data_IF_446739068399
#
_entry.id   IF_446739068399
#
_cell.length_a   1.000
_cell.length_b   1.000
_cell.length_c   1.000
_cell.angle_alpha   90.00
_cell.angle_beta   90.00
_cell.angle_gamma   90.00
#
_symmetry.space_group_name_H-M   'P 1'
#
loop_
_entity.id
_entity.type
_entity.pdbx_description
1 polymer ?
#
# COMPACT_ATOMS: atom_id res chain seq x y z
N UNK A 1 -9.73 -35.80 33.76
CA UNK A 1 -8.63 -35.09 33.28
C UNK A 1 -8.53 -36.29 31.67
N UNK A 2 -8.39 -35.57 30.91
CA UNK A 2 -8.30 -35.77 29.09
C UNK A 2 -9.91 -35.03 28.93
N UNK A 3 -9.87 -34.07 27.73
CA UNK A 3 -9.03 -33.69 26.82
C UNK A 3 -9.11 -32.41 26.26
N UNK A 4 -8.26 -31.45 26.55
CA UNK A 4 -8.54 -29.93 25.48
C UNK A 4 -7.10 -29.96 24.86
N UNK A 5 -6.82 -30.77 23.85
CA UNK A 5 -5.93 -30.50 23.17
C UNK A 5 -5.94 -30.67 21.57
N UNK A 6 -7.14 -30.77 20.76
CA UNK A 6 -6.99 -31.30 19.58
C UNK A 6 -7.84 -29.98 18.69
N UNK A 7 -8.32 -28.90 19.12
CA UNK A 7 -8.63 -27.76 18.59
C UNK A 7 -7.89 -26.65 18.13
N UNK A 8 -6.60 -26.64 18.96
CA UNK A 8 -5.52 -25.70 18.57
C UNK A 8 -4.63 -25.70 17.55
N UNK A 9 -4.54 -27.17 17.30
CA UNK A 9 -3.89 -27.45 16.15
C UNK A 9 -4.52 -27.19 14.85
N UNK A 10 -5.18 -26.97 14.24
CA UNK A 10 -6.22 -27.30 12.88
C UNK A 10 -6.15 -25.88 12.74
N UNK A 11 -6.07 -24.42 13.62
CA UNK A 11 -6.12 -23.32 13.16
C UNK A 11 -5.01 -22.69 12.57
N UNK A 12 -3.73 -23.00 13.23
CA UNK A 12 -2.56 -22.85 12.88
C UNK A 12 -1.84 -23.50 11.77
N UNK A 13 -2.42 -24.83 11.25
CA UNK A 13 -1.95 -25.32 10.15
C UNK A 13 -2.95 -25.08 8.97
N UNK A 14 -3.86 -24.64 9.23
CA UNK A 14 -4.30 -23.61 7.94
C UNK A 14 -3.97 -22.53 7.31
N UNK A 15 -3.73 -21.60 8.19
CA UNK A 15 -2.71 -21.11 8.15
C UNK A 15 -1.68 -20.89 7.82
N UNK A 16 -0.70 -22.20 8.02
CA UNK A 16 0.78 -21.89 7.51
C UNK A 16 0.46 -22.28 6.52
N UNK A 17 -0.22 -22.83 6.25
CA UNK A 17 0.01 -23.63 4.45
C UNK A 17 -0.35 -22.38 3.50
N UNK A 18 -0.69 -21.03 3.94
CA UNK A 18 -0.86 -19.98 2.74
C UNK A 18 0.25 -19.28 2.73
N UNK A 19 1.81 -19.56 3.56
CA UNK A 19 3.20 -19.44 3.18
C UNK A 19 3.97 -19.87 2.50
N UNK A 20 3.43 -21.31 1.99
CA UNK A 20 4.32 -22.11 1.33
C UNK A 20 3.33 -23.01 0.22
N UNK A 21 2.50 -22.24 -0.60
CA UNK A 21 1.81 -22.71 -1.71
C UNK A 21 2.72 -21.95 -3.17
N UNK A 22 3.64 -22.38 -3.08
CA UNK A 22 4.67 -22.15 -4.57
C UNK A 22 3.83 -22.71 -5.56
N UNK A 23 3.34 -23.53 -5.41
CA UNK A 23 2.89 -24.62 -6.63
C UNK A 23 1.10 -23.83 -7.28
N UNK A 24 0.45 -23.25 -6.61
CA UNK A 24 -0.56 -23.11 -6.78
C UNK A 24 -0.35 -21.34 -7.19
N UNK A 25 0.62 -20.20 -6.98
CA UNK A 25 1.40 -19.39 -6.77
C UNK A 25 1.38 -19.31 -8.53
N UNK A 26 2.59 -20.94 -8.78
CA UNK A 26 2.97 -20.56 -10.45
C UNK A 26 2.10 -20.47 -11.24
N UNK A 27 1.24 -21.41 -11.56
CA UNK A 27 0.03 -21.79 -12.02
C UNK A 27 -0.72 -20.12 -12.25
N UNK A 28 -0.95 -19.46 -11.21
CA UNK A 28 -1.65 -18.28 -11.25
C UNK A 28 -0.65 -17.27 -12.12
N UNK A 29 1.05 -17.01 -11.78
CA UNK A 29 1.80 -16.03 -12.33
C UNK A 29 2.20 -16.19 -13.39
N UNK A 30 1.94 -17.48 -13.88
CA UNK A 30 2.16 -17.70 -15.41
C UNK A 30 1.31 -17.50 -16.60
N UNK A 31 -0.07 -17.41 -15.61
CA UNK A 31 -1.79 -17.03 -16.51
C UNK A 31 -1.95 -15.82 -15.86
N UNK A 32 -1.64 -15.12 -14.98
CA UNK A 32 -2.46 -14.26 -14.09
C UNK A 32 -1.39 -12.46 -13.88
N UNK A 33 -0.30 -12.37 -14.72
CA UNK A 33 -0.47 -10.56 -15.66
C UNK A 33 -0.94 -10.39 -16.16
N UNK A 34 -1.93 -9.78 -16.17
CA UNK A 34 -2.99 -9.10 -16.85
C UNK A 34 -2.19 -8.04 -17.36
N UNK A 35 -2.68 -7.73 -18.79
CA UNK A 35 -2.17 -6.49 -19.35
C UNK A 35 -1.82 -5.31 -18.54
N UNK A 36 -2.76 -4.74 -17.97
CA UNK A 36 -2.78 -4.22 -16.79
C UNK A 36 -1.41 -4.17 -15.86
N UNK A 37 -1.09 -5.74 -15.15
CA UNK A 37 -0.29 -5.48 -14.15
C UNK A 37 1.00 -5.24 -15.26
N UNK A 38 1.10 -5.40 -16.02
CA UNK A 38 2.52 -5.92 -16.89
C UNK A 38 2.83 -4.38 -17.30
N UNK A 39 1.78 -3.46 -17.52
CA UNK A 39 1.63 -2.56 -17.75
C UNK A 39 2.23 -1.29 -16.79
N UNK A 40 1.73 -1.93 -15.91
CA UNK A 40 2.06 -0.75 -14.43
C UNK A 40 3.64 -1.12 -14.13
N UNK A 41 4.12 -2.19 -14.23
CA UNK A 41 5.50 -3.02 -13.87
C UNK A 41 6.44 -2.13 -15.10
N UNK A 42 5.87 -2.15 -16.33
CA UNK A 42 6.54 -1.16 -17.07
C UNK A 42 6.53 0.34 -17.13
N UNK A 43 5.42 0.95 -16.16
CA UNK A 43 5.47 1.84 -15.88
C UNK A 43 6.20 2.81 -14.67
N UNK A 44 6.80 1.89 -13.81
CA UNK A 44 7.67 2.03 -12.55
C UNK A 44 9.08 2.12 -12.72
N UNK A 45 9.61 1.80 -14.24
CA UNK A 45 10.80 1.82 -14.95
C UNK A 45 10.79 3.36 -15.29
N UNK A 46 9.84 4.45 -15.48
CA UNK A 46 9.75 5.56 -15.54
C UNK A 46 10.33 6.58 -14.76
N UNK A 47 10.33 5.84 -13.48
CA UNK A 47 10.94 6.46 -12.24
C UNK A 47 11.84 5.63 -11.62
N UNK A 48 12.76 4.92 -12.54
CA UNK A 48 13.64 4.24 -11.85
C UNK A 48 14.98 5.27 -11.03
N UNK A 49 14.67 5.91 -11.75
CA UNK A 49 16.31 7.07 -11.16
C UNK A 49 15.61 7.56 -9.54
N UNK A 50 14.52 8.18 -9.53
CA UNK A 50 13.68 8.48 -8.20
C UNK A 50 13.71 7.42 -7.36
N UNK A 51 13.15 6.21 -7.57
CA UNK A 51 13.51 4.64 -6.70
C UNK A 51 14.95 4.63 -6.56
N UNK A 52 16.11 5.04 -7.12
CA UNK A 52 17.36 4.43 -6.66
C UNK A 52 17.87 5.80 -6.18
N UNK A 53 17.56 6.93 -6.54
CA UNK A 53 17.74 7.95 -5.69
C UNK A 53 17.74 8.01 -4.17
N UNK A 54 16.71 7.32 -3.86
CA UNK A 54 16.41 7.08 -2.03
C UNK A 54 17.38 6.01 -1.81
N UNK A 55 18.77 5.74 -0.90
CA UNK A 55 19.20 4.57 -0.57
C UNK A 55 18.28 3.51 0.12
N UNK A 56 17.65 4.09 1.57
CA UNK A 56 16.85 3.42 2.07
C UNK A 56 15.60 2.65 1.73
N UNK A 57 15.05 3.22 0.28
CA UNK A 57 13.95 2.87 -0.22
C UNK A 57 14.72 1.53 -1.13
N UNK A 58 16.10 1.65 -1.91
CA UNK A 58 17.00 0.45 -2.69
C UNK A 58 16.39 -1.13 -1.65
N UNK A 59 16.82 -0.90 -0.04
CA UNK A 59 16.91 -1.87 -0.17
C UNK A 59 15.61 -2.55 0.57
N UNK A 60 14.53 -2.16 0.43
CA UNK A 60 13.21 -2.30 0.62
C UNK A 60 12.59 -2.47 -0.58
N UNK A 61 12.74 -2.18 -1.83
CA UNK A 61 12.05 -1.33 -3.04
C UNK A 61 11.18 -1.87 -3.01
N UNK A 62 10.76 -3.38 -3.06
CA UNK A 62 10.03 -4.67 -3.52
C UNK A 62 8.73 -4.24 -2.37
N UNK A 63 9.38 -4.52 -1.45
CA UNK A 63 8.37 -4.51 -0.24
C UNK A 63 7.60 -3.41 -0.11
N UNK A 64 7.75 -1.79 -0.16
CA UNK A 64 7.58 -0.35 -0.40
C UNK A 64 6.37 -0.75 -1.70
N UNK A 65 6.91 -0.82 -2.72
CA UNK A 65 6.66 -0.76 -3.96
C UNK A 65 4.95 -1.58 -3.91
N UNK A 66 5.25 -2.65 -3.28
CA UNK A 66 4.02 -3.66 -3.30
C UNK A 66 3.05 -3.19 -2.68
N UNK A 67 3.11 -2.52 -1.52
CA UNK A 67 1.85 -1.70 -0.55
C UNK A 67 1.20 -0.51 -1.79
N UNK A 68 1.92 0.16 -2.08
CA UNK A 68 1.62 0.82 -3.18
C UNK A 68 0.99 0.50 -4.63
N UNK A 69 1.34 -0.77 -5.05
CA UNK A 69 1.23 -1.20 -6.63
C UNK A 69 -0.19 -1.04 -7.23
N UNK A 70 -0.96 -1.52 -6.36
CA UNK A 70 -2.77 -1.66 -6.47
C UNK A 70 -2.82 0.06 -7.03
N UNK A 71 -2.56 0.88 -6.24
CA UNK A 71 -2.94 2.24 -7.33
C UNK A 71 -2.16 2.47 -8.34
N UNK A 72 -1.33 1.98 -8.36
CA UNK A 72 -0.59 2.42 -9.92
C UNK A 72 -1.49 1.52 -10.74
N UNK A 73 -2.00 0.39 -11.00
CA UNK A 73 -2.93 -0.60 -11.42
C UNK A 73 -4.34 0.37 -11.44
N UNK A 74 -5.04 0.61 -10.75
CA UNK A 74 -6.05 1.76 -10.51
C UNK A 74 -5.31 3.33 -11.68
N UNK A 75 -4.57 3.81 -11.83
CA UNK A 75 -4.50 5.18 -11.95
C UNK A 75 -4.03 4.74 -14.03
N UNK A 76 -3.45 3.89 -13.70
CA UNK A 76 -2.79 3.32 -15.46
C UNK A 76 -4.88 3.13 -15.90
N UNK A 77 -5.81 2.32 -15.46
CA UNK A 77 -6.87 1.98 -15.83
C UNK A 77 -7.52 2.93 -15.99
N UNK A 78 -7.17 4.18 -15.10
CA UNK A 78 -8.65 5.56 -14.90
C UNK A 78 -7.83 6.55 -14.91
N UNK A 79 -6.65 7.10 -15.22
CA UNK A 79 -6.01 8.51 -15.47
C UNK A 79 -6.83 9.02 -15.95
N UNK A 80 -7.73 9.45 -17.01
CA UNK A 80 -8.16 10.65 -18.10
C UNK A 80 -9.27 10.68 -17.03
N UNK A 81 -10.15 9.48 -16.17
CA UNK A 81 -11.29 9.88 -15.25
C UNK A 81 -10.85 10.99 -13.51
N UNK A 82 -9.22 10.04 -13.39
CA UNK A 82 -8.86 10.88 -12.27
C UNK A 82 -8.35 12.26 -12.28
N UNK A 83 -7.86 12.72 -13.60
CA UNK A 83 -7.15 13.47 -13.88
C UNK A 83 -8.72 14.74 -14.01
N UNK A 84 -9.51 14.36 -14.72
CA UNK A 84 -10.86 15.27 -14.81
C UNK A 84 -11.53 15.68 -13.64
N UNK A 85 -11.63 14.69 -12.17
CA UNK A 85 -12.04 14.74 -11.31
C UNK A 85 -11.41 15.95 -10.51
N UNK A 86 -9.66 15.36 -10.46
CA UNK A 86 -9.13 16.19 -9.91
C UNK A 86 -9.07 17.48 -10.16
N UNK A 87 -9.64 18.04 -11.00
CA UNK A 87 -9.14 19.64 -11.86
C UNK A 87 -10.55 20.14 -11.15
N UNK A 88 -11.67 19.31 -10.90
CA UNK A 88 -12.87 19.97 -10.57
C UNK A 88 -12.51 20.78 -9.07
N UNK A 89 -12.12 19.14 -8.38
CA UNK A 89 -11.89 19.04 -6.87
C UNK A 89 -10.70 19.67 -6.05
N UNK A 90 -9.57 20.28 -7.00
CA UNK A 90 -8.60 21.29 -5.96
C UNK A 90 -8.77 22.69 -5.87
N UNK A 91 -10.15 22.92 -6.16
CA UNK A 91 -10.77 24.10 -5.59
C UNK A 91 -11.78 24.23 -4.50
N UNK A 92 -11.67 22.98 -3.81
CA UNK A 92 -12.62 22.37 -2.81
C UNK A 92 -12.13 21.87 -1.78
N UNK A 93 -12.42 21.91 -0.19
CA UNK A 93 -11.88 21.41 0.89
C UNK A 93 -12.06 19.59 0.98
N UNK A 94 -12.39 19.28 0.00
CA UNK A 94 -12.98 18.04 -0.30
C UNK A 94 -12.02 16.95 0.40
N UNK A 95 -11.43 15.69 0.44
CA UNK A 95 -10.75 15.01 0.91
C UNK A 95 -10.75 13.55 -0.35
N UNK A 96 -10.00 14.16 -1.58
CA UNK A 96 -10.23 12.98 -2.54
C UNK A 96 -8.37 12.61 -2.71
N UNK A 97 -8.40 11.69 -3.40
CA UNK A 97 -7.30 11.01 -3.47
C UNK A 97 -6.28 11.37 -4.75
N UNK A 98 -5.16 11.51 -4.78
CA UNK A 98 -4.36 12.91 -5.82
C UNK A 98 -2.39 11.80 -5.89
N UNK A 99 -2.63 12.05 -7.29
CA UNK A 99 -1.26 11.61 -7.86
C UNK A 99 -1.49 9.76 -7.88
N UNK A 100 -0.23 9.29 -8.45
CA UNK A 100 -0.01 7.70 -9.31
C UNK A 100 -0.17 6.94 -7.90
N UNK A 101 -0.08 6.53 -6.22
CA UNK A 101 -0.62 6.51 -4.98
C UNK A 101 -1.63 6.73 -5.03
N UNK A 102 -2.16 7.41 -5.23
CA UNK A 102 -4.14 7.54 -5.08
C UNK A 102 -4.09 7.93 -3.26
N UNK A 103 -3.09 9.11 -2.78
CA UNK A 103 -2.88 9.25 -1.47
C UNK A 103 -3.70 10.22 -1.45
N UNK A 104 -4.59 10.18 0.10
CA UNK A 104 -5.40 11.65 0.21
C UNK A 104 -4.58 12.54 1.07
N UNK A 105 -5.23 13.85 1.12
CA UNK A 105 -4.39 15.01 2.09
C UNK A 105 -4.29 14.54 3.98
N UNK A 106 -5.88 14.21 3.96
CA UNK A 106 -5.92 13.12 5.35
C UNK A 106 -4.94 12.58 5.63
N UNK A 107 -4.76 11.30 4.77
CA UNK A 107 -3.81 10.47 4.66
C UNK A 107 -2.41 10.38 5.34
N UNK A 108 -2.26 11.74 4.11
CA UNK A 108 -0.69 12.38 4.32
C UNK A 108 -0.44 12.91 5.99
N UNK A 109 -1.97 14.10 5.95
CA UNK A 109 -1.49 14.82 7.88
C UNK A 109 -1.37 13.39 8.79
N UNK A 110 -2.62 12.55 8.71
CA UNK A 110 -2.07 11.58 9.65
C UNK A 110 -1.05 10.96 9.81
N UNK A 111 0.29 10.82 8.57
CA UNK A 111 1.11 10.17 8.82
C UNK A 111 2.60 11.47 9.28
N UNK A 112 2.00 12.99 8.83
CA UNK A 112 3.21 13.86 9.64
C UNK A 112 2.39 13.94 11.01
N UNK A 113 1.33 13.93 11.60
CA UNK A 113 0.99 13.65 12.99
C UNK A 113 1.47 12.91 13.53
N UNK A 114 1.89 11.55 13.31
CA UNK A 114 2.58 10.57 13.71
C UNK A 114 3.63 10.41 13.62
N UNK A 115 4.24 10.83 13.03
CA UNK A 115 5.69 10.99 13.02
C UNK A 115 6.63 12.35 13.79
N UNK A 116 4.98 13.00 14.09
CA UNK A 116 5.65 13.98 15.27
C UNK A 116 5.49 13.39 16.33
N UNK A 117 4.30 13.06 16.50
CA UNK A 117 3.89 12.30 17.82
C UNK A 117 4.80 11.55 18.46
N UNK A 118 5.15 10.69 17.61
CA UNK A 118 6.40 9.71 18.14
C UNK A 118 7.83 10.05 17.39
N UNK A 119 8.32 11.15 17.18
CA UNK A 119 9.50 11.80 17.48
C UNK A 119 10.17 11.06 16.13
N UNK A 120 10.03 10.55 15.00
CA UNK A 120 10.45 9.56 14.06
C UNK A 120 11.45 11.24 13.11
N UNK A 121 12.42 11.03 13.72
CA UNK A 121 13.66 12.30 13.08
C UNK A 121 13.96 12.16 11.89
N UNK A 122 13.87 10.81 11.54
CA UNK A 122 14.48 10.70 9.90
C UNK A 122 13.24 10.66 8.73
N UNK A 123 11.81 10.98 9.20
CA UNK A 123 11.36 11.36 8.07
C UNK A 123 10.56 12.43 8.90
N UNK A 124 11.48 13.77 9.60
CA UNK A 124 10.82 14.85 9.89
C UNK A 124 10.37 15.59 7.81
N UNK A 125 11.55 15.03 7.01
CA UNK A 125 11.17 15.33 5.90
C UNK A 125 9.81 15.48 4.98
N UNK A 126 8.79 14.83 5.87
CA UNK A 126 7.47 14.37 5.34
C UNK A 126 6.95 16.16 6.30
N UNK A 127 7.58 16.37 6.82
CA UNK A 127 6.36 17.29 8.13
C UNK A 127 6.34 18.66 7.51
N UNK A 128 4.96 19.35 7.31
CA UNK A 128 4.85 20.77 6.91
C UNK A 128 4.91 21.54 7.98
N UNK A 129 5.90 22.55 8.50
CA UNK A 129 6.01 23.18 9.44
C UNK A 129 5.26 24.74 9.24
N UNK A 130 5.20 25.53 10.52
CA UNK A 130 4.97 26.89 10.45
C UNK A 130 4.34 27.68 9.47
N UNK A 131 3.38 26.47 8.65
CA UNK A 131 2.10 27.17 8.07
C UNK A 131 0.63 26.67 9.01
N UNK A 132 -0.09 27.92 8.51
CA UNK A 132 -1.63 27.60 9.39
C UNK A 132 -2.23 26.47 8.16
N UNK A 133 -3.38 26.02 8.62
CA UNK A 133 -4.26 24.45 8.08
C UNK A 133 -4.41 24.60 6.91
N UNK A 134 -4.73 26.24 5.98
CA UNK A 134 -4.80 26.07 4.61
C UNK A 134 -3.71 26.04 4.07
N UNK A 135 -2.66 26.81 3.96
CA UNK A 135 -1.38 26.50 3.49
C UNK A 135 -0.87 25.80 3.69
N UNK A 136 -0.78 24.52 4.69
CA UNK A 136 -0.30 23.31 5.59
C UNK A 136 -1.05 22.31 4.23
N UNK A 137 -2.62 22.42 4.35
CA UNK A 137 -2.91 21.80 2.94
C UNK A 137 -2.55 21.62 1.67
N UNK A 138 -2.59 23.45 1.26
CA UNK A 138 -2.61 23.11 -0.11
C UNK A 138 -0.54 23.12 -0.15
N UNK A 139 0.09 22.95 0.39
CA UNK A 139 1.46 22.29 0.50
C UNK A 139 1.66 21.06 0.04
N UNK A 140 0.84 20.54 1.00
CA UNK A 140 0.57 18.79 0.94
C UNK A 140 0.03 18.60 -0.33
N UNK A 141 -1.53 19.14 -1.12
CA UNK A 141 -1.47 18.52 -2.67
C UNK A 141 -1.02 19.05 -3.25
N UNK A 142 -0.10 20.43 -3.17
CA UNK A 142 1.14 20.29 -3.94
C UNK A 142 2.22 19.32 -3.89
N UNK A 143 2.48 19.22 -2.70
CA UNK A 143 3.84 17.62 -2.76
C UNK A 143 2.93 16.27 -3.52
N UNK A 144 2.00 15.83 -3.01
CA UNK A 144 1.17 14.89 -3.56
C UNK A 144 1.02 14.68 -5.30
N UNK A 145 0.29 15.92 -5.91
CA UNK A 145 1.06 16.12 -7.04
C UNK A 145 2.28 15.77 -8.05
N UNK A 146 3.36 15.12 -6.99
CA UNK A 146 4.67 15.25 -7.74
C UNK A 146 4.95 13.68 -7.36
N UNK A 147 5.43 12.97 -8.54
CA UNK A 147 5.56 11.52 -8.21
C UNK A 147 7.19 11.52 -7.21
N UNK A 148 8.14 12.12 -7.13
CA UNK A 148 8.93 12.00 -5.86
C UNK A 148 8.45 12.62 -4.49
N UNK A 149 7.51 12.91 -4.29
CA UNK A 149 7.42 13.33 -3.46
C UNK A 149 5.99 11.56 -2.97
N UNK A 150 5.24 11.42 -3.74
CA UNK A 150 4.73 9.98 -3.99
C UNK A 150 5.27 9.23 -3.48
N UNK A 151 6.58 9.37 -3.73
CA UNK A 151 7.59 8.09 -3.33
C UNK A 151 8.19 7.94 -1.99
N UNK A 152 8.23 9.59 -2.00
CA UNK A 152 8.81 9.54 -0.15
C UNK A 152 8.24 9.52 0.99
N UNK A 153 6.53 9.56 0.14
CA UNK A 153 5.66 9.47 1.20
C UNK A 153 5.32 7.91 1.32
N UNK A 154 5.27 7.42 0.13
CA UNK A 154 5.39 5.65 0.47
C UNK A 154 6.66 5.04 1.43
N UNK A 155 7.41 5.65 0.95
CA UNK A 155 8.67 5.57 1.98
C UNK A 155 8.65 5.48 3.40
N UNK A 156 7.92 6.83 4.00
CA UNK A 156 7.96 7.15 5.20
C UNK A 156 6.60 6.48 5.43
N UNK A 157 5.69 6.03 4.71
CA UNK A 157 4.41 5.24 4.81
C UNK A 157 5.06 3.59 5.33
N UNK A 158 5.78 3.22 4.76
CA UNK A 158 6.06 1.73 5.08
C UNK A 158 7.02 2.05 6.66
N UNK A 159 7.60 2.95 7.03
CA UNK A 159 8.22 2.86 8.30
C UNK A 159 6.81 3.28 9.29
N UNK A 160 6.29 4.16 9.26
CA UNK A 160 5.28 4.38 9.51
C UNK A 160 4.30 3.11 10.60
N UNK A 161 4.41 2.29 9.47
CA UNK A 161 3.41 0.86 9.63
C UNK A 161 4.14 0.25 10.47
N UNK A 162 5.40 -0.33 9.73
CA UNK A 162 6.36 -0.91 10.59
C UNK A 162 6.64 -0.37 12.45
N UNK A 163 6.67 0.64 12.58
CA UNK A 163 6.16 0.94 13.89
C UNK A 163 5.05 0.96 14.77
N UNK A 164 3.96 1.33 13.88
CA UNK A 164 2.77 1.26 14.56
C UNK A 164 2.24 -0.57 14.91
N UNK A 165 2.66 -1.05 14.19
CA UNK A 165 2.29 -2.38 13.88
C UNK A 165 3.38 -3.36 14.56
N UNK A 166 4.89 -2.89 15.24
CA UNK A 166 5.51 -2.95 16.09
C UNK A 166 5.27 -4.56 16.94
N UNK A 167 4.25 -4.62 17.20
CA UNK A 167 3.75 -5.71 18.26
C UNK A 167 3.15 -7.14 17.49
N UNK A 168 3.17 -6.74 16.28
CA UNK A 168 2.33 -7.80 15.55
C UNK A 168 3.24 -8.87 15.10
N UNK A 169 3.16 -9.83 15.63
CA UNK A 169 4.56 -11.10 15.08
C UNK A 169 3.98 -11.53 13.55
N UNK A 170 4.08 -10.55 12.47
CA UNK A 170 4.07 -11.68 11.30
C UNK A 170 4.71 -12.57 11.35
N UNK A 171 3.91 -13.82 10.56
CA UNK A 171 4.53 -15.21 9.97
C UNK A 171 5.41 -15.19 8.95
N UNK A 172 5.19 -14.49 8.42
CA UNK A 172 6.31 -14.32 7.03
C UNK A 172 6.01 -12.83 6.43
N UNK A 173 6.55 -12.23 5.25
CA UNK A 173 7.07 -11.12 4.80
C UNK A 173 5.41 -11.00 3.59
N UNK A 174 5.24 -11.72 3.24
CA UNK A 174 4.02 -11.82 2.68
C UNK A 174 2.87 -11.79 3.50
N UNK A 175 2.83 -12.08 4.62
CA UNK A 175 1.57 -11.18 5.74
C UNK A 175 1.39 -10.04 5.78
N UNK A 176 2.88 -9.69 6.12
CA UNK A 176 3.18 -8.46 6.58
C UNK A 176 3.01 -7.44 5.24
N UNK A 177 2.98 -7.68 4.36
CA UNK A 177 3.16 -7.36 2.56
C UNK A 177 1.52 -6.91 2.71
N UNK A 178 1.03 -8.16 2.78
CA UNK A 178 -0.37 -8.32 3.14
C UNK A 178 -1.32 -7.14 3.89
N UNK A 179 -0.83 -7.00 4.94
CA UNK A 179 -1.31 -6.22 5.79
C UNK A 179 -0.91 -4.89 5.98
N UNK A 180 0.11 -4.36 5.28
CA UNK A 180 0.58 -3.14 5.03
C UNK A 180 -0.34 -2.53 4.21
N UNK A 181 -0.65 -2.88 2.75
CA UNK A 181 -1.41 -2.92 1.61
C UNK A 181 -2.93 -2.45 2.08
N UNK A 182 -3.24 -3.21 3.43
CA UNK A 182 -4.73 -3.48 3.26
C UNK A 182 -4.84 -2.07 4.70
N UNK A 183 -3.57 -1.86 5.25
CA UNK A 183 -3.39 -0.69 6.19
C UNK A 183 -3.28 0.53 5.37
N UNK A 184 -3.09 0.45 4.33
CA UNK A 184 -2.49 1.65 3.03
C UNK A 184 -4.11 1.98 2.53
N UNK A 185 -4.63 0.89 2.02
CA UNK A 185 -5.92 1.01 1.44
C UNK A 185 -6.89 1.41 2.35
N UNK A 186 -6.89 0.83 3.46
CA UNK A 186 -8.26 1.31 4.63
C UNK A 186 -7.72 2.72 4.99
N UNK A 187 -6.42 2.69 5.69
CA UNK A 187 -6.44 3.74 6.86
C UNK A 187 -5.54 3.18 7.29
N UNK A 188 -4.46 3.53 8.01
CA UNK A 188 -2.72 2.89 8.86
C UNK A 188 -3.89 3.57 10.73
N UNK A 189 -4.38 4.39 10.74
CA UNK A 189 -4.72 4.56 12.46
C UNK A 189 -5.76 3.29 12.61
N UNK A 190 -7.00 2.77 11.56
CA UNK A 190 -7.36 1.67 12.57
C UNK A 190 -7.03 0.63 13.26
N UNK A 191 -7.84 -0.09 13.95
CA UNK A 191 -7.58 -1.30 13.96
C UNK A 191 -7.01 -2.23 13.80
N UNK A 192 -6.45 -3.17 14.52
CA UNK A 192 -5.70 -4.38 13.62
C UNK A 192 -6.73 -5.29 13.24
N UNK A 193 -7.92 -6.10 13.72
CA UNK A 193 -8.77 -6.32 13.34
C UNK A 193 -9.96 -6.02 12.25
N UNK A 194 -9.80 -4.73 12.14
CA UNK A 194 -10.61 -3.88 10.95
C UNK A 194 -9.41 -3.76 9.39
N UNK A 195 -8.02 -3.87 10.10
CA UNK A 195 -6.98 -3.68 8.90
C UNK A 195 -7.11 -5.68 8.05
N UNK A 196 -7.09 -6.35 9.06
CA UNK A 196 -7.34 -8.31 8.91
C UNK A 196 -8.56 -8.30 8.19
N UNK A 197 -9.65 -7.62 8.60
CA UNK A 197 -11.21 -7.96 7.77
C UNK A 197 -10.66 -7.33 6.28
N UNK A 198 -10.37 -6.12 6.34
CA UNK A 198 -10.41 -4.70 5.47
C UNK A 198 -8.89 -6.37 4.12
N UNK A 199 -8.29 -6.74 4.32
CA UNK A 199 -6.98 -7.48 3.60
C UNK A 199 -7.57 -8.39 3.01
N UNK A 200 -8.79 -8.88 3.29
CA UNK A 200 -9.29 -10.28 2.72
C UNK A 200 -10.50 -9.66 1.65
N UNK A 201 -10.91 -8.34 1.65
CA UNK A 201 -12.30 -7.94 1.21
C UNK A 201 -11.93 -7.82 -0.39
N UNK A 202 -12.62 -8.41 -1.33
CA UNK A 202 -12.95 -8.76 -2.96
C UNK A 202 -13.01 -7.50 -3.57
N UNK A 203 -12.37 -6.13 -3.41
CA UNK A 203 -14.00 -5.08 -3.65
C UNK A 203 -12.31 -4.46 -4.63
N UNK A 204 -11.21 -5.04 -5.25
CA UNK A 204 -10.31 -3.94 -6.51
C UNK A 204 -10.83 -4.35 -7.40
N UNK A 205 -10.75 -3.49 -8.35
CA UNK A 205 -9.92 -2.05 -8.61
C UNK A 205 -11.64 -1.19 -8.43
N UNK A 206 -12.66 -2.12 -8.61
CA UNK A 206 -13.85 -1.15 -8.72
C UNK A 206 -14.69 -0.58 -7.38
N UNK A 207 -14.40 -1.29 -6.21
CA UNK A 207 -15.18 -0.83 -5.12
C UNK A 207 -16.35 -2.28 -4.72
N UNK A 208 -17.12 -1.85 -3.55
CA UNK A 208 -17.91 -3.07 -3.13
C UNK A 208 -19.07 -3.17 -4.13
N UNK A 209 -19.60 -1.59 -4.99
CA UNK A 209 -20.75 -1.63 -5.51
C UNK A 209 -20.68 -2.46 -7.14
N UNK A 210 -19.42 -2.95 -7.55
CA UNK A 210 -19.03 -3.30 -8.80
C UNK A 210 -19.95 -5.32 -8.67
N UNK A 211 -20.39 -5.44 -9.53
CA UNK A 211 -21.40 -7.05 -9.74
C UNK A 211 -20.15 -7.83 -10.20
N UNK A 212 -19.24 -7.30 -10.35
CA UNK A 212 -18.28 -8.81 -10.98
C UNK A 212 -17.29 -9.14 -10.18
N UNK A 213 -17.16 -10.35 -10.02
CA UNK A 213 -15.64 -10.68 -9.37
C UNK A 213 -14.61 -9.95 -9.23
N UNK A 214 -13.94 -9.68 -8.16
CA UNK A 214 -13.13 -8.75 -8.07
C UNK A 214 -11.89 -9.53 -7.38
N UNK A 215 -10.75 -9.17 -6.92
CA UNK A 215 -9.69 -9.39 -5.87
C UNK A 215 -9.47 -8.38 -4.83
N UNK A 216 -8.69 -8.36 -4.10
CA UNK A 216 -8.52 -8.06 -2.56
C UNK A 216 -6.70 -7.04 -3.17
N UNK A 217 -7.18 -5.69 -2.42
CA UNK A 217 -6.02 -5.12 -2.28
C UNK A 217 -4.87 -6.02 -2.06
N UNK A 218 -4.62 -6.14 -1.08
CA UNK A 218 -4.13 -7.54 -0.63
C UNK A 218 -3.22 -8.40 -1.55
N UNK A 219 -3.69 -9.04 -2.06
CA UNK A 219 -3.76 -9.76 -2.83
C UNK A 219 -2.84 -9.58 -4.27
N UNK A 220 -3.22 -8.36 -4.77
CA UNK A 220 -2.60 -7.75 -6.19
C UNK A 220 -0.96 -7.33 -5.31
N UNK A 221 -1.30 -6.51 -3.95
CA UNK A 221 0.48 -6.25 -3.33
C UNK A 221 1.17 -7.46 -3.42
N UNK A 222 0.43 -8.72 -2.77
CA UNK A 222 1.32 -9.34 -3.08
C UNK A 222 1.47 -10.53 -4.29
N UNK A 223 1.02 -10.34 -5.20
CA UNK A 223 0.96 -10.55 -6.42
C UNK A 223 2.29 -9.72 -7.05
N UNK A 224 2.46 -8.75 -7.24
CA UNK A 224 3.64 -7.99 -7.06
C UNK A 224 5.17 -8.12 -6.60
N UNK A 225 5.01 -8.56 -5.25
CA UNK A 225 6.16 -8.56 -4.04
C UNK A 225 6.92 -10.13 -4.82
N UNK A 226 5.97 -11.31 -4.99
CA UNK A 226 6.39 -12.56 -5.86
C UNK A 226 6.77 -12.23 -7.12
N UNK A 227 6.00 -11.78 -7.97
CA UNK A 227 6.81 -11.54 -9.40
C UNK A 227 8.57 -10.73 -8.94
N UNK A 228 8.07 -10.03 -8.17
CA UNK A 228 10.19 -9.17 -8.50
C UNK A 228 11.29 -10.44 -7.64
N UNK A 229 10.46 -10.73 -6.34
CA UNK A 229 11.29 -11.52 -5.66
C UNK A 229 11.68 -13.26 -6.60
N UNK A 230 11.04 -13.68 -7.61
CA UNK A 230 11.25 -15.04 -8.35
C UNK A 230 11.88 -14.18 -9.28
N UNK A 231 12.27 -12.85 -9.84
CA UNK A 231 13.15 -12.44 -11.00
C UNK A 231 14.05 -11.71 -10.28
N UNK A 232 14.33 -11.38 -9.23
CA UNK A 232 15.82 -10.57 -8.80
C UNK A 232 16.63 -11.46 -7.81
N UNK A 233 16.46 -12.77 -8.15
CA UNK A 233 17.57 -14.12 -7.64
C UNK A 233 18.11 -14.45 -9.33
#
# INVERSE_FOLDING_TARGET
MRTISTIIFVLTATYIMSCSNENKNSSLINGLLSPDIKESIAFLTQYQECIDSMKEFKAKKYEILSVVFPEIIRWNAFQDIIETEMNGLLSTNADFSIGIFQMKPSFVKNMEDYVLKYDMKEFDFILIQNLGDLDARAERISRMSQPHWQFKYAFAYWHVAEHRFKEINFTCIEDRIQFFAAAYNYGFLSTIDEIREWQNKKVFPYGSKYPSPQDSYSNIALIFYNFYNQNSK
#
